data_IF_970989257309
#
_entry.id   IF_970989257309
#
_cell.length_a   1.000
_cell.length_b   1.000
_cell.length_c   1.000
_cell.angle_alpha   90.00
_cell.angle_beta   90.00
_cell.angle_gamma   90.00
#
_symmetry.space_group_name_H-M   'P 1'
#
loop_
_entity.id
_entity.type
_entity.pdbx_description
1 polymer ?
#
# COMPACT_ATOMS: atom_id res chain seq x y z
N UNK A 1 4.71 26.75 1.56
CA UNK A 1 6.46 25.66 2.01
C UNK A 1 5.92 25.14 0.16
N UNK A 2 7.08 25.13 -0.16
CA UNK A 2 7.88 24.62 -1.12
C UNK A 2 8.71 23.57 -0.28
N UNK A 3 8.10 22.19 -0.26
CA UNK A 3 9.53 20.89 0.05
C UNK A 3 10.20 20.92 -0.94
N UNK A 4 11.57 20.89 -0.35
CA UNK A 4 13.10 20.59 -0.63
C UNK A 4 12.51 19.23 -1.84
N UNK A 5 13.27 19.61 -3.11
CA UNK A 5 13.40 17.73 -3.69
C UNK A 5 14.24 17.03 -2.94
N UNK A 6 13.87 16.34 -2.19
CA UNK A 6 14.66 15.08 -1.72
C UNK A 6 15.02 14.31 -3.32
N UNK A 7 16.21 13.93 -3.23
CA UNK A 7 16.44 13.28 -3.83
C UNK A 7 15.91 11.34 -3.50
N UNK A 8 14.73 12.11 -3.12
CA UNK A 8 14.02 10.32 -2.38
C UNK A 8 14.78 8.98 -3.00
N UNK A 9 15.96 8.74 -2.46
CA UNK A 9 16.59 7.36 -2.34
C UNK A 9 15.06 6.47 -2.65
N UNK A 10 15.04 5.42 -3.47
CA UNK A 10 14.13 4.34 -3.84
C UNK A 10 14.05 3.70 -2.49
N UNK A 11 12.62 3.06 -2.13
CA UNK A 11 12.50 2.72 -0.59
C UNK A 11 12.75 0.95 -1.55
N UNK A 12 13.73 0.02 -0.53
CA UNK A 12 14.38 -0.95 -0.17
C UNK A 12 13.05 -2.26 0.76
N UNK A 13 12.35 -1.40 0.92
CA UNK A 13 11.34 -2.36 1.70
C UNK A 13 10.27 -1.38 2.04
N UNK A 14 8.74 -1.80 1.98
CA UNK A 14 7.88 -1.21 1.73
C UNK A 14 7.01 -2.12 2.50
N UNK A 15 5.50 -1.43 3.83
CA UNK A 15 4.32 -2.19 4.17
C UNK A 15 3.04 -1.52 3.81
N UNK A 16 2.55 -1.87 2.86
CA UNK A 16 1.18 -1.63 1.88
C UNK A 16 -0.61 -2.04 2.53
N UNK A 17 -1.50 -1.36 3.11
CA UNK A 17 -2.64 -1.76 3.41
C UNK A 17 -3.70 -0.92 2.52
N UNK A 18 -4.69 -1.53 2.30
CA UNK A 18 -5.79 -1.24 1.74
C UNK A 18 -6.60 0.04 2.72
N UNK A 19 -6.66 1.34 2.04
CA UNK A 19 -7.22 2.37 3.28
C UNK A 19 -8.50 2.41 2.17
N UNK A 20 -9.67 3.46 3.20
CA UNK A 20 -10.63 4.32 2.14
C UNK A 20 -10.62 5.17 0.78
N UNK A 21 -9.27 6.02 1.20
CA UNK A 21 -8.35 6.65 0.40
C UNK A 21 -7.83 5.92 -0.83
N UNK A 22 -7.69 4.28 -0.85
CA UNK A 22 -6.57 4.04 -1.53
C UNK A 22 -5.73 2.79 -0.85
N UNK A 23 -4.48 3.12 -0.75
CA UNK A 23 -3.26 2.47 -0.23
C UNK A 23 -2.36 3.25 1.01
N UNK A 24 -2.19 2.89 1.89
CA UNK A 24 -1.33 3.38 2.82
C UNK A 24 0.38 2.90 3.00
N UNK A 25 0.90 3.51 2.56
CA UNK A 25 2.32 2.73 2.54
C UNK A 25 3.15 3.18 3.28
N UNK A 26 4.05 2.44 4.12
CA UNK A 26 5.10 2.68 5.13
C UNK A 26 6.30 2.04 4.27
N UNK A 27 7.38 3.12 3.77
CA UNK A 27 8.24 2.80 3.21
C UNK A 27 9.68 3.07 4.01
N UNK A 28 10.81 2.28 3.88
CA UNK A 28 11.88 2.43 4.23
C UNK A 28 13.02 2.42 3.26
N UNK A 29 13.73 3.50 3.01
CA UNK A 29 14.90 3.97 2.16
C UNK A 29 16.42 3.28 2.95
N UNK A 30 16.49 2.65 3.82
CA UNK A 30 17.41 2.34 4.57
C UNK A 30 18.36 3.18 5.70
N UNK A 31 17.60 4.60 5.57
CA UNK A 31 17.58 5.21 6.20
C UNK A 31 16.84 6.32 7.45
N UNK A 32 15.87 6.17 6.55
CA UNK A 32 14.79 6.94 6.87
C UNK A 32 13.41 6.27 6.82
N UNK A 33 12.18 5.88 7.56
CA UNK A 33 10.87 5.85 7.12
C UNK A 33 10.06 7.24 6.58
N UNK A 34 8.82 6.95 5.83
CA UNK A 34 7.98 7.86 5.14
C UNK A 34 6.48 6.81 5.45
N UNK A 35 5.47 7.81 5.40
CA UNK A 35 4.79 7.60 5.30
C UNK A 35 3.67 8.03 4.57
N UNK A 36 2.90 7.69 3.17
CA UNK A 36 2.61 7.80 1.94
C UNK A 36 0.93 7.82 1.93
N UNK A 37 -0.18 8.34 0.94
CA UNK A 37 -1.26 7.61 0.92
C UNK A 37 -1.37 7.73 -0.57
N UNK A 38 -1.34 5.87 -1.11
CA UNK A 38 -1.20 6.16 -2.51
C UNK A 38 -2.94 5.88 -3.42
N UNK A 39 -2.94 6.37 -4.36
CA UNK A 39 -4.24 6.17 -4.90
C UNK A 39 -4.71 4.97 -5.41
N UNK A 40 -3.55 4.26 -6.04
CA UNK A 40 -3.54 3.12 -6.84
C UNK A 40 -2.38 2.23 -5.96
N UNK A 41 -2.26 0.62 -6.00
CA UNK A 41 -0.72 -0.12 -5.98
C UNK A 41 0.22 0.36 -6.86
N UNK A 42 -0.39 0.59 -8.10
CA UNK A 42 0.75 1.01 -9.42
C UNK A 42 1.72 2.21 -9.06
N UNK A 43 0.90 2.80 -8.11
CA UNK A 43 1.85 4.14 -7.66
C UNK A 43 2.80 4.01 -7.21
N UNK A 44 3.46 2.92 -5.97
CA UNK A 44 4.28 2.32 -5.62
C UNK A 44 5.83 2.29 -6.32
N UNK A 45 5.53 1.66 -7.99
CA UNK A 45 6.19 1.09 -8.84
C UNK A 45 7.49 1.94 -8.86
N UNK A 46 7.19 3.13 -9.23
CA UNK A 46 8.59 4.29 -9.05
C UNK A 46 9.07 4.43 -8.03
N UNK A 47 8.65 4.29 -6.81
CA UNK A 47 9.42 4.55 -5.63
C UNK A 47 10.45 3.41 -5.19
N UNK A 48 10.17 2.35 -5.60
CA UNK A 48 10.52 1.31 -5.33
C UNK A 48 12.48 1.14 -5.81
N UNK A 49 13.22 0.51 -5.34
CA UNK A 49 14.23 0.36 -5.45
C UNK A 49 14.47 -1.45 -6.31
N UNK A 50 15.43 -1.64 -7.00
CA UNK A 50 15.38 -2.81 -7.56
C UNK A 50 15.67 -3.99 -6.68
N UNK A 51 14.69 -5.09 -6.60
CA UNK A 51 14.52 -5.93 -5.63
C UNK A 51 14.15 -5.75 -3.91
N UNK A 52 13.55 -4.77 -4.14
CA UNK A 52 12.90 -3.67 -2.71
C UNK A 52 11.71 -4.83 -2.35
N UNK A 53 11.73 -5.60 -1.27
CA UNK A 53 10.90 -6.41 -0.43
C UNK A 53 9.58 -5.53 -0.20
N UNK A 54 8.27 -5.90 -0.50
CA UNK A 54 6.99 -5.46 -0.59
C UNK A 54 5.95 -5.92 0.02
N UNK A 55 5.97 -5.84 1.26
CA UNK A 55 4.78 -6.68 2.25
C UNK A 55 3.26 -6.07 1.99
N UNK A 56 2.47 -6.82 1.25
CA UNK A 56 0.49 -6.15 0.97
C UNK A 56 0.08 -7.04 1.93
N UNK A 57 -0.58 -6.79 2.66
CA UNK A 57 -2.06 -7.01 3.22
C UNK A 57 -3.23 -7.56 2.15
N UNK A 58 -2.77 -8.65 1.35
CA UNK A 58 -3.67 -9.08 0.23
C UNK A 58 -4.26 -9.98 0.66
N UNK A 59 -5.81 -10.29 0.66
CA UNK A 59 -6.42 -11.44 1.06
C UNK A 59 -6.08 -12.95 0.42
N UNK A 60 -5.98 -14.24 1.06
CA UNK A 60 -5.46 -15.41 0.21
C UNK A 60 -6.49 -15.30 -0.47
N UNK A 61 -6.00 -15.71 -2.11
CA UNK A 61 -7.03 -15.87 -3.28
C UNK A 61 -7.61 -15.14 -3.72
N UNK A 62 -7.15 -14.19 -3.95
CA UNK A 62 -6.70 -13.44 -4.70
C UNK A 62 -7.94 -13.56 -6.06
N UNK A 63 -9.57 -12.83 -5.97
CA UNK A 63 -10.47 -12.79 -7.10
C UNK A 63 -10.19 -11.68 -8.43
N UNK A 64 -10.70 -12.36 -9.45
CA UNK A 64 -10.55 -11.23 -10.27
C UNK A 64 -11.26 -10.35 -10.71
N UNK A 65 -12.74 -10.58 -10.28
CA UNK A 65 -14.22 -10.05 -10.01
C UNK A 65 -14.51 -8.96 -8.96
N UNK A 66 -13.15 -9.00 -7.90
CA UNK A 66 -13.77 -8.05 -6.82
C UNK A 66 -14.05 -8.85 -5.47
N UNK A 67 -14.90 -8.60 -4.48
CA UNK A 67 -14.72 -9.17 -3.44
C UNK A 67 -15.18 -10.66 -3.76
N UNK A 68 -15.12 -11.74 -3.20
CA UNK A 68 -15.00 -12.91 -2.71
C UNK A 68 -17.08 -13.10 -1.84
N UNK A 69 -17.28 -14.14 -1.76
CA UNK A 69 -18.73 -13.97 -1.08
C UNK A 69 -18.27 -14.38 0.16
N UNK A 70 -17.52 -15.02 1.13
CA UNK A 70 -16.98 -14.65 2.66
C UNK A 70 -17.20 -12.87 2.93
N UNK A 71 -15.76 -12.35 1.95
CA UNK A 71 -15.58 -10.62 2.05
C UNK A 71 -17.27 -10.09 2.37
N UNK A 72 -17.90 -10.23 1.41
CA UNK A 72 -19.33 -9.83 1.82
C UNK A 72 -20.28 -9.74 2.49
N UNK A 73 -20.12 -11.22 3.15
CA UNK A 73 -20.51 -12.07 3.89
C UNK A 73 -19.74 -11.03 5.60
N UNK A 74 -18.80 -10.84 5.59
CA UNK A 74 -17.75 -10.24 6.70
C UNK A 74 -18.06 -9.10 7.09
N UNK A 75 -18.67 -8.09 5.43
CA UNK A 75 -18.98 -6.58 5.78
C UNK A 75 -20.10 -6.39 6.31
N UNK A 76 -21.16 -7.57 5.99
CA UNK A 76 -22.54 -7.32 6.27
C UNK A 76 -22.64 -7.52 7.91
N UNK A 77 -21.97 -8.95 8.33
CA UNK A 77 -21.70 -8.53 10.02
C UNK A 77 -20.83 -7.49 10.63
N UNK A 78 -19.66 -7.26 10.13
CA UNK A 78 -19.41 -6.28 10.44
C UNK A 78 -19.85 -4.84 10.55
N UNK A 79 -20.58 -4.59 9.83
CA UNK A 79 -21.31 -3.02 9.82
C UNK A 79 -20.16 -1.95 9.22
N UNK A 80 -20.91 -0.92 9.32
CA UNK A 80 -20.30 0.07 8.65
C UNK A 80 -19.05 0.93 9.92
N UNK A 81 -18.13 1.11 9.97
CA UNK A 81 -16.58 1.70 9.84
C UNK A 81 -17.27 3.31 9.81
#
# INVERSE_FOLDING_TARGET
MVTAPHTSRSLIAAGIDGCRGGWVCAGWNGEDWSLDCLPTLQSIVPMLAPRATVCIDIPIGLSSDGFRGCDRAARQLLGKR
#
